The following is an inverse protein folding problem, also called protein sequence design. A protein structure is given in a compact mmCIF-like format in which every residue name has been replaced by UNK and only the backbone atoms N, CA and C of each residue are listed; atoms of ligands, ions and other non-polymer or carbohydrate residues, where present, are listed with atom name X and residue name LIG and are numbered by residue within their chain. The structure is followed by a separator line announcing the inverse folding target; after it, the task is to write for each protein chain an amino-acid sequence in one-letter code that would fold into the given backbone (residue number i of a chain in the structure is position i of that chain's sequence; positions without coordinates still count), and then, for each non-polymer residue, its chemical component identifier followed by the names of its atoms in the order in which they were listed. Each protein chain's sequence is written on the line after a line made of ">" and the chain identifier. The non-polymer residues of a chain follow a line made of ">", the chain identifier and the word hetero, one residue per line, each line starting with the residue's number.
data_IF_629424679183
#
_entry.id   IF_629424679183
#
_cell.length_a   1.000
_cell.length_b   1.000
_cell.length_c   1.000
_cell.angle_alpha   90.00
_cell.angle_beta   90.00
_cell.angle_gamma   90.00
#
_symmetry.space_group_name_H-M   'P 1'
#
loop_
_entity.id
_entity.type
_entity.pdbx_description
1 polymer ?
#
# COMPACT_ATOMS: atom_id res chain seq x y z
N UNK A 1 -11.19 5.07 11.80
CA UNK A 1 -11.07 5.66 10.34
C UNK A 1 -12.37 5.97 10.12
N UNK A 2 -12.22 6.77 8.73
CA UNK A 2 -13.71 6.66 8.49
C UNK A 2 -14.50 5.36 8.38
N UNK A 3 -16.04 5.28 8.23
CA UNK A 3 -16.31 3.79 7.44
C UNK A 3 -16.29 4.15 6.13
N UNK A 4 -16.11 2.54 5.66
CA UNK A 4 -15.66 2.62 3.79
C UNK A 4 -13.77 2.04 4.02
N UNK A 5 -13.67 2.41 2.87
CA UNK A 5 -12.54 1.56 2.38
C UNK A 5 -11.07 2.57 2.69
N UNK A 6 -10.35 2.02 2.51
CA UNK A 6 -8.72 3.07 2.81
C UNK A 6 -7.65 2.01 2.11
N UNK A 7 -7.21 2.70 1.76
CA UNK A 7 -5.52 2.14 1.11
C UNK A 7 -4.75 1.71 2.11
N UNK A 8 -4.04 0.95 1.77
CA UNK A 8 -3.30 0.09 2.70
C UNK A 8 -2.04 -0.70 1.83
N UNK A 9 -0.48 0.31 2.01
CA UNK A 9 0.06 0.05 1.51
C UNK A 9 1.49 -0.49 2.09
N UNK A 10 2.68 -0.93 1.71
CA UNK A 10 4.25 -0.74 2.27
C UNK A 10 5.09 0.21 1.51
N UNK A 11 5.44 1.33 2.57
CA UNK A 11 6.07 2.48 1.70
C UNK A 11 7.40 1.99 1.92
N UNK A 12 8.64 2.61 0.70
CA UNK A 12 10.37 1.90 0.61
C UNK A 12 10.89 2.30 1.89
N UNK A 13 10.49 3.13 2.10
CA UNK A 13 11.60 3.43 3.78
C UNK A 13 10.78 3.53 5.04
N UNK A 14 11.91 2.87 6.07
CA UNK A 14 11.29 2.53 7.27
C UNK A 14 11.59 4.10 7.79
N UNK A 15 11.36 5.29 7.28
CA UNK A 15 12.02 6.67 8.03
C UNK A 15 10.77 7.13 8.56
N UNK A 16 10.27 7.43 9.87
CA UNK A 16 9.46 8.08 10.15
C UNK A 16 10.24 9.80 11.21
N UNK A 17 11.40 10.43 10.40
CA UNK A 17 11.70 11.98 10.66
C UNK A 17 10.60 12.95 10.92
N UNK A 18 9.62 12.47 9.44
CA UNK A 18 8.82 13.51 9.33
C UNK A 18 7.76 13.69 9.12
N UNK A 19 7.42 12.18 9.78
CA UNK A 19 6.28 11.18 10.06
C UNK A 19 5.97 10.54 8.82
N UNK A 20 4.73 10.18 8.47
CA UNK A 20 4.69 9.47 7.02
C UNK A 20 5.16 9.83 5.86
N UNK A 21 5.30 10.94 5.87
CA UNK A 21 6.10 11.29 4.54
C UNK A 21 7.04 11.37 4.35
N UNK A 22 7.78 10.93 5.42
CA UNK A 22 9.00 10.57 5.41
C UNK A 22 9.70 8.87 4.91
N UNK A 23 8.50 8.05 4.34
CA UNK A 23 8.37 6.78 4.35
C UNK A 23 8.24 6.82 2.72
N UNK A 24 8.46 7.69 1.82
CA UNK A 24 7.99 7.64 0.59
C UNK A 24 7.41 7.29 -0.44
N UNK A 25 7.47 6.89 -1.39
CA UNK A 25 6.32 6.28 -2.59
C UNK A 25 5.91 4.91 -2.09
N UNK A 26 5.02 4.40 -2.56
CA UNK A 26 5.12 3.07 -2.57
C UNK A 26 6.39 2.25 -2.75
N UNK A 27 6.88 0.36 -1.83
CA UNK A 27 7.98 -0.17 -2.56
C UNK A 27 7.62 -1.10 -3.60
N UNK A 28 8.38 -0.66 -4.62
CA UNK A 28 8.37 -0.85 -6.18
C UNK A 28 9.59 -1.52 -6.31
N UNK A 29 10.58 -2.08 -6.00
CA UNK A 29 11.79 -2.62 -6.28
C UNK A 29 12.16 -3.30 -8.02
N UNK A 30 10.82 -3.58 -8.45
CA UNK A 30 10.56 -3.58 -10.19
C UNK A 30 10.48 -2.60 -11.23
N UNK A 31 9.98 -1.58 -10.22
CA UNK A 31 9.57 0.09 -11.64
C UNK A 31 8.10 -0.16 -12.27
N UNK A 32 7.41 -1.28 -11.61
CA UNK A 32 6.18 -1.54 -12.21
C UNK A 32 5.18 -0.11 -12.10
N UNK A 33 4.02 -0.12 -12.51
CA UNK A 33 3.02 0.64 -12.20
C UNK A 33 2.17 0.32 -10.93
N UNK A 34 1.42 0.90 -10.17
CA UNK A 34 0.81 0.65 -9.33
C UNK A 34 -0.53 -0.18 -9.93
N UNK A 35 -1.02 -1.03 -8.72
CA UNK A 35 -2.57 -1.80 -8.96
C UNK A 35 -2.90 -2.53 -8.43
N UNK A 36 -4.06 -3.21 -8.73
CA UNK A 36 -4.42 -4.16 -7.36
C UNK A 36 -3.63 -5.39 -6.73
N UNK A 37 -3.90 -6.03 -5.47
CA UNK A 37 -3.60 -7.08 -5.31
C UNK A 37 -2.93 -8.54 -6.17
N UNK A 38 -4.25 -8.30 -6.86
CA UNK A 38 -4.21 -9.74 -7.33
C UNK A 38 -3.94 -9.46 -9.27
N UNK A 39 -3.40 -8.28 -9.38
CA UNK A 39 -2.75 -8.06 -11.25
C UNK A 39 -1.35 -7.97 -10.89
N UNK A 40 -1.13 -8.71 -12.41
CA UNK A 40 0.64 -8.84 -12.40
C UNK A 40 1.45 -7.58 -12.70
N UNK A 41 1.00 -6.64 -13.17
CA UNK A 41 1.47 -5.19 -12.58
C UNK A 41 0.97 -4.21 -11.54
N UNK A 42 1.84 -4.36 -10.45
CA UNK A 42 1.00 -3.44 -9.12
C UNK A 42 2.95 -3.44 -8.60
N UNK A 43 3.10 -2.51 -7.43
CA UNK A 43 3.98 -2.50 -6.82
C UNK A 43 4.15 -3.56 -5.92
N UNK A 44 5.23 -3.91 -5.95
CA UNK A 44 5.38 -5.44 -4.19
C UNK A 44 4.33 -4.65 -3.07
N UNK A 45 4.66 -3.24 -2.45
CA UNK A 45 4.05 -2.76 -1.94
C UNK A 45 2.48 -2.31 -1.43
N UNK A 46 1.61 -2.66 -2.75
CA UNK A 46 0.15 -2.67 -3.00
C UNK A 46 -0.80 -3.60 -2.73
N UNK A 47 -1.00 -3.16 -1.11
CA UNK A 47 -2.11 -4.50 -0.55
C UNK A 47 -3.60 -3.67 -0.86
N UNK A 48 -3.72 -2.56 -1.50
CA UNK A 48 -4.69 -2.37 -1.77
C UNK A 48 -6.06 -1.88 -0.81
N UNK A 49 -7.17 -2.34 -0.59
CA UNK A 49 -8.00 -2.10 0.68
C UNK A 49 -8.50 -2.44 1.68
N UNK A 50 -8.34 -1.63 2.76
CA UNK A 50 -9.00 -2.42 4.60
C UNK A 50 -10.44 -1.62 4.63
N UNK A 51 -11.52 -1.95 4.80
CA UNK A 51 -12.61 -2.10 4.74
C UNK A 51 -12.64 -1.67 6.83
N UNK A 52 -12.92 -0.60 6.91
CA UNK A 52 -13.32 0.01 8.41
C UNK A 52 -14.88 -0.03 8.86
N UNK A 53 -15.19 -0.36 9.61
CA UNK A 53 -16.77 -0.74 9.95
C UNK A 53 -17.23 1.10 10.32
N UNK A 54 -18.39 0.90 11.05
CA UNK A 54 -19.23 1.95 11.51
C UNK A 54 -18.40 2.61 12.98
N UNK A 55 -17.67 1.79 13.45
CA UNK A 55 -16.82 2.16 14.33
C UNK A 55 -15.80 2.44 14.30
N UNK A 56 -15.44 2.67 12.88
CA UNK A 56 -13.92 3.24 12.44
C UNK A 56 -13.01 2.12 12.45
N UNK A 57 -13.19 1.00 12.56
CA UNK A 57 -12.22 -0.33 12.66
C UNK A 57 -12.24 -0.99 11.39
N UNK A 58 -10.84 -1.29 11.24
CA UNK A 58 -10.28 -2.56 10.67
C UNK A 58 -10.21 -3.15 10.78
N UNK A 59 -10.67 -4.50 10.70
CA UNK A 59 -10.49 -5.98 11.47
C UNK A 59 -10.55 -7.03 9.97
N UNK A 60 -9.16 -6.95 9.41
CA UNK A 60 -8.82 -7.98 8.02
C UNK A 60 -7.55 -9.22 8.25
N UNK A 61 -7.57 -10.13 7.32
CA UNK A 61 -6.40 -10.69 7.30
C UNK A 61 -6.46 -10.70 5.77
N UNK A 62 -4.95 -10.70 5.53
CA UNK A 62 -4.63 -11.09 3.85
C UNK A 62 -3.35 -11.79 4.13
N UNK A 63 -3.57 -12.37 2.61
CA UNK A 63 -2.41 -13.53 2.20
C UNK A 63 -2.06 -12.40 0.78
N UNK A 64 -0.71 -12.00 0.70
CA UNK A 64 0.26 -11.66 -0.38
C UNK A 64 1.05 -12.66 -0.80
N UNK A 65 1.40 -12.60 -2.24
CA UNK A 65 2.16 -13.21 -2.98
C UNK A 65 3.67 -12.55 -3.02
N UNK A 66 3.77 -11.45 -2.90
CA UNK A 66 5.09 -10.52 -3.52
C UNK A 66 5.74 -10.39 -2.20
N UNK A 67 5.44 -10.04 -1.09
CA UNK A 67 5.33 -9.60 0.12
C UNK A 67 6.38 -11.06 0.65
N UNK A 68 7.54 -10.64 0.84
CA UNK A 68 8.63 -11.04 1.55
C UNK A 68 9.45 -10.51 2.56
N UNK A 69 9.43 -11.80 3.53
CA UNK A 69 10.36 -11.09 4.88
C UNK A 69 11.75 -11.39 4.75
N UNK A 70 12.58 -11.77 3.77
CA UNK A 70 13.85 -12.06 3.92
C UNK A 70 14.01 -11.67 2.56
N UNK A 71 15.56 -11.90 1.76
CA UNK A 71 15.72 -11.65 0.63
C UNK A 71 16.17 -10.46 0.33
N UNK A 72 16.15 -9.92 -1.06
CA UNK A 72 16.73 -8.45 -1.60
C UNK A 72 15.70 -7.00 -1.40
N UNK A 73 14.12 -8.34 -1.82
CA UNK A 73 12.94 -7.53 -1.41
C UNK A 73 12.04 -7.92 -0.05
N UNK A 74 12.76 -7.64 0.75
CA UNK A 74 12.51 -8.36 2.32
C UNK A 74 11.59 -6.42 2.39
N UNK A 75 10.42 -6.73 3.05
CA UNK A 75 9.37 -5.46 3.73
C UNK A 75 10.00 -4.85 5.00
N UNK A 76 11.28 -5.89 5.83
CA UNK A 76 11.22 -5.54 7.06
C UNK A 76 12.48 -4.46 7.28
N UNK A 77 12.25 -3.37 7.88
CA UNK A 77 12.80 -1.97 8.01
C UNK A 77 12.07 -1.14 7.11
N UNK A 78 11.10 -1.46 6.52
CA UNK A 78 10.40 -0.51 5.82
C UNK A 78 8.92 -0.40 6.42
N UNK A 79 7.87 0.71 5.95
CA UNK A 79 6.40 1.28 6.72
C UNK A 79 5.34 0.83 6.01
N UNK A 80 4.48 0.55 6.85
CA UNK A 80 3.08 0.08 6.56
C UNK A 80 2.28 1.48 6.75
N UNK A 81 1.64 1.74 5.85
CA UNK A 81 0.85 2.78 6.01
C UNK A 81 -0.69 2.21 5.58
N UNK A 82 -1.72 3.26 6.39
CA UNK A 82 -2.77 3.31 6.14
C UNK A 82 -3.52 4.42 5.47
N UNK A 83 -4.14 4.72 4.74
CA UNK A 83 -4.46 6.46 3.46
C UNK A 83 -6.09 6.53 3.88
N UNK A 84 -5.80 8.11 3.85
CA UNK A 84 -7.26 8.56 4.07
C UNK A 84 -8.08 8.04 3.14
N UNK A 85 -7.92 7.74 1.91
CA UNK A 85 -8.68 7.59 0.89
C UNK A 85 -8.67 6.28 0.35
N UNK A 86 -9.64 5.90 -0.54
CA UNK A 86 -9.64 4.52 -1.29
C UNK A 86 -8.67 4.51 -2.26
N UNK A 87 -8.21 3.55 -2.31
CA UNK A 87 -7.41 3.07 -3.16
C UNK A 87 -8.04 2.58 -3.95
N UNK A 88 -7.79 3.21 -5.65
CA UNK A 88 -7.83 3.06 -6.82
C UNK A 88 -8.20 1.79 -8.15
N UNK A 89 -6.75 1.40 -7.64
CA UNK A 89 -6.04 0.44 -7.73
C UNK A 89 -5.29 0.51 -9.40
N UNK A 90 -5.03 1.73 -9.48
CA UNK A 90 -4.67 1.85 -10.40
C UNK A 90 -5.80 2.39 -12.11
N UNK A 91 -6.75 2.52 -11.29
CA UNK A 91 -7.93 1.79 -12.62
C UNK A 91 -9.03 3.19 -12.16
N UNK A 92 -8.58 4.48 -11.57
CA UNK A 92 -9.53 5.70 -11.41
C UNK A 92 -9.27 6.24 -12.58
N UNK A 93 -8.46 6.37 -13.63
CA UNK A 93 -8.22 6.98 -14.55
C UNK A 93 -7.66 8.71 -14.27
N UNK A 94 -6.80 8.66 -13.15
CA UNK A 94 -6.73 10.24 -13.29
C UNK A 94 -5.22 10.37 -13.12
N UNK A 95 -4.28 11.32 -13.08
CA UNK A 95 -2.90 11.22 -13.17
C UNK A 95 -2.01 10.36 -11.90
N UNK A 96 -2.36 10.10 -10.69
CA UNK A 96 -1.85 9.62 -9.34
C UNK A 96 -2.48 8.17 -9.40
N UNK A 97 -3.50 7.97 -10.37
CA UNK A 97 -3.77 6.11 -10.88
C UNK A 97 -2.17 5.46 -10.37
N UNK A 98 -1.87 6.10 -11.37
CA UNK A 98 -0.95 4.57 -12.03
C UNK A 98 0.57 4.90 -11.02
N UNK A 99 0.97 6.04 -10.46
CA UNK A 99 2.32 6.52 -9.79
C UNK A 99 2.63 6.40 -8.06
N UNK A 100 1.67 6.27 -7.57
CA UNK A 100 1.62 6.16 -6.02
C UNK A 100 2.77 5.45 -4.74
#
# INVERSE_FOLDING_TARGET
>A
LTPGKHGFHVHEFGDNTNGCTSAGAHFNPFGLTHGAPEDRERHVGDLGNVVADESGVAKFELTDKLLNLTGPNSIIGRTVVVHELVDDLGKGGHEFSETT
#
